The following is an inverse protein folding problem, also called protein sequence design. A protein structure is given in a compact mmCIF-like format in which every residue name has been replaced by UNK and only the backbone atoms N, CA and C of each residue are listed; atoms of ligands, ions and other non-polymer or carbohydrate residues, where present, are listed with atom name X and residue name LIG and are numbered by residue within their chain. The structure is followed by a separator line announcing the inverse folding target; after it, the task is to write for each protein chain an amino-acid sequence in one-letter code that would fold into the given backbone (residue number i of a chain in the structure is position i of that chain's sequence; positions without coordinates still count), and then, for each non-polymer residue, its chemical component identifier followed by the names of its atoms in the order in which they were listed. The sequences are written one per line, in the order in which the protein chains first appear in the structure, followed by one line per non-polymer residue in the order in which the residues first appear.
data_IF_240300869858
#
_entry.id   IF_240300869858
#
_cell.length_a   1.000
_cell.length_b   1.000
_cell.length_c   1.000
_cell.angle_alpha   90.00
_cell.angle_beta   90.00
_cell.angle_gamma   90.00
#
_symmetry.space_group_name_H-M   'P 1'
#
loop_
_entity.id
_entity.type
_entity.pdbx_description
1 polymer ?
#
# COMPACT_ATOMS: atom_id res chain seq x y z
N UNK A 1 -3.32 0.14 -28.69
CA UNK A 1 -3.56 -0.58 -29.72
C UNK A 1 -5.32 -0.14 -30.43
N UNK A 2 -5.96 -0.18 -30.09
CA UNK A 2 -7.73 0.32 -30.69
C UNK A 2 -7.68 1.86 -29.91
N UNK A 3 -7.36 2.55 -28.81
CA UNK A 3 -7.29 3.65 -28.17
C UNK A 3 -9.18 3.52 -27.56
N UNK A 4 -9.72 2.29 -27.42
CA UNK A 4 -10.83 2.51 -26.35
C UNK A 4 -10.61 1.53 -25.57
N UNK A 5 -11.12 2.30 -23.85
CA UNK A 5 -11.58 1.66 -22.95
C UNK A 5 -12.07 0.49 -22.52
N UNK A 6 -11.59 -0.60 -21.95
CA UNK A 6 -12.43 -1.38 -21.86
C UNK A 6 -13.51 -1.37 -20.64
N UNK A 7 -14.37 -1.99 -20.01
CA UNK A 7 -14.38 -2.21 -18.99
C UNK A 7 -14.47 -3.50 -18.55
N UNK A 8 -13.41 -3.25 -17.16
CA UNK A 8 -13.30 -4.75 -16.50
C UNK A 8 -14.05 -5.46 -15.84
N UNK A 9 -15.22 -5.01 -15.22
CA UNK A 9 -16.43 -6.10 -14.50
C UNK A 9 -16.78 -6.46 -16.07
N UNK A 10 -17.48 -6.32 -17.04
CA UNK A 10 -18.17 -6.94 -18.11
C UNK A 10 -17.09 -7.55 -18.80
N UNK A 11 -15.99 -7.86 -18.86
CA UNK A 11 -15.05 -8.89 -19.32
C UNK A 11 -14.66 -9.59 -18.50
N UNK A 12 -14.90 -9.73 -16.73
CA UNK A 12 -14.70 -10.91 -15.95
C UNK A 12 -16.11 -11.92 -16.17
N UNK A 13 -17.26 -10.84 -16.39
CA UNK A 13 -18.53 -11.69 -16.31
C UNK A 13 -18.23 -12.37 -18.00
N UNK A 14 -17.96 -11.90 -18.60
CA UNK A 14 -17.82 -12.11 -20.25
C UNK A 14 -16.75 -13.65 -20.29
N UNK A 15 -15.52 -13.54 -19.54
CA UNK A 15 -14.43 -14.61 -19.27
C UNK A 15 -15.44 -16.07 -18.17
N UNK A 16 -16.26 -15.56 -17.31
CA UNK A 16 -17.07 -16.30 -16.37
C UNK A 16 -17.97 -17.22 -17.40
N UNK A 17 -18.93 -16.56 -18.26
CA UNK A 17 -19.65 -17.23 -18.47
C UNK A 17 -18.98 -17.93 -19.73
N UNK A 18 -18.06 -17.37 -20.44
CA UNK A 18 -17.46 -18.33 -22.13
C UNK A 18 -16.83 -19.58 -20.84
N UNK A 19 -16.22 -19.16 -19.38
CA UNK A 19 -15.50 -20.49 -18.98
C UNK A 19 -16.64 -21.61 -18.97
N UNK A 20 -18.14 -20.99 -17.75
CA UNK A 20 -19.17 -21.92 -17.82
C UNK A 20 -19.60 -23.03 -18.94
N UNK A 21 -19.51 -22.03 -19.85
CA UNK A 21 -19.95 -23.19 -21.56
C UNK A 21 -18.98 -23.46 -22.01
N UNK A 22 -17.73 -23.57 -21.86
CA UNK A 22 -16.81 -24.32 -22.01
C UNK A 22 -16.84 -25.69 -21.09
N UNK A 23 -16.73 -25.21 -19.73
CA UNK A 23 -17.23 -26.68 -19.08
C UNK A 23 -18.27 -27.32 -18.97
N UNK A 24 -19.37 -27.34 -19.55
CA UNK A 24 -20.33 -28.28 -20.17
C UNK A 24 -19.71 -28.48 -21.47
N UNK A 25 -18.98 -28.41 -22.15
CA UNK A 25 -18.13 -29.21 -23.23
C UNK A 25 -16.88 -29.48 -23.03
N UNK A 26 -16.79 -29.95 -21.55
CA UNK A 26 -15.62 -30.96 -21.32
C UNK A 26 -14.16 -29.83 -21.34
N UNK A 27 -14.77 -28.20 -22.00
CA UNK A 27 -13.15 -27.17 -21.87
C UNK A 27 -12.41 -27.18 -20.60
N UNK A 28 -11.04 -26.72 -20.70
CA UNK A 28 -10.24 -26.30 -19.94
C UNK A 28 -10.56 -24.91 -19.57
N UNK A 29 -10.13 -24.37 -18.49
CA UNK A 29 -10.12 -22.67 -17.91
C UNK A 29 -9.13 -22.11 -19.09
N UNK A 30 -9.94 -21.10 -19.53
CA UNK A 30 -9.73 -20.00 -20.85
C UNK A 30 -9.35 -18.75 -19.87
N UNK A 31 -8.43 -18.17 -20.41
CA UNK A 31 -8.24 -16.53 -20.36
C UNK A 31 -7.93 -15.80 -21.53
N UNK A 32 -7.78 -14.37 -21.68
CA UNK A 32 -7.29 -13.57 -22.81
C UNK A 32 -6.02 -13.91 -23.21
N UNK A 33 -5.83 -14.64 -24.55
CA UNK A 33 -4.81 -14.75 -25.57
C UNK A 33 -3.77 -13.07 -25.62
N UNK A 34 -3.02 -12.58 -25.19
CA UNK A 34 -2.48 -11.45 -25.37
C UNK A 34 -2.38 -11.58 -26.85
N UNK A 35 -1.41 -12.44 -27.26
CA UNK A 35 -0.47 -12.90 -28.38
C UNK A 35 -1.32 -12.69 -29.58
N UNK A 36 -2.32 -14.05 -29.43
CA UNK A 36 -3.52 -13.58 -30.41
C UNK A 36 -4.05 -12.40 -30.62
N UNK A 37 -4.55 -11.93 -29.96
CA UNK A 37 -5.08 -10.35 -29.83
C UNK A 37 -4.21 -9.19 -30.81
N UNK A 38 -2.90 -9.73 -30.27
CA UNK A 38 -2.01 -8.53 -30.82
C UNK A 38 -1.69 -8.92 -32.41
N UNK A 39 -1.71 -10.26 -32.85
CA UNK A 39 -1.87 -10.63 -34.02
C UNK A 39 -3.50 -10.10 -35.07
N UNK A 40 -4.37 -10.20 -33.80
CA UNK A 40 -5.50 -10.39 -34.70
C UNK A 40 -5.59 -8.29 -35.14
N UNK A 41 -5.13 -7.82 -34.27
CA UNK A 41 -5.37 -6.26 -34.32
C UNK A 41 -4.15 -5.76 -35.59
N UNK A 42 -3.41 -6.44 -35.80
CA UNK A 42 -1.94 -5.99 -36.91
C UNK A 42 -2.35 -6.77 -37.72
N UNK A 43 -3.95 -7.44 -38.27
CA UNK A 43 -4.50 -8.53 -39.46
C UNK A 43 -5.90 -7.59 -39.48
N UNK A 44 -5.90 -6.49 -38.83
CA UNK A 44 -7.13 -5.01 -39.09
C UNK A 44 -8.28 -5.81 -38.24
N UNK A 45 -8.61 -6.79 -37.52
CA UNK A 45 -8.97 -7.04 -36.54
C UNK A 45 -10.06 -5.31 -35.65
N UNK A 46 -10.80 -4.62 -35.59
CA UNK A 46 -11.55 -4.29 -34.91
C UNK A 46 -12.86 -4.21 -34.48
N UNK A 47 -13.53 -5.41 -34.22
CA UNK A 47 -14.51 -5.88 -34.00
C UNK A 47 -14.55 -7.15 -33.09
N UNK A 48 -15.36 -7.43 -32.61
CA UNK A 48 -16.04 -8.52 -31.60
C UNK A 48 -16.21 -9.99 -32.52
N UNK A 49 -16.49 -9.46 -33.72
CA UNK A 49 -16.83 -10.44 -34.81
C UNK A 49 -15.63 -10.96 -35.11
N UNK A 50 -14.58 -10.31 -35.75
CA UNK A 50 -13.56 -11.02 -35.57
C UNK A 50 -13.14 -11.84 -34.94
N UNK A 51 -12.98 -11.72 -33.15
CA UNK A 51 -12.54 -13.11 -32.46
C UNK A 51 -13.96 -14.00 -32.80
N UNK A 52 -14.82 -13.60 -32.56
CA UNK A 52 -16.05 -14.58 -33.08
C UNK A 52 -15.54 -15.57 -34.35
N UNK A 53 -15.09 -14.98 -35.55
CA UNK A 53 -15.04 -15.55 -36.56
C UNK A 53 -13.48 -16.29 -36.58
N UNK A 54 -12.92 -15.62 -35.17
CA UNK A 54 -11.52 -16.89 -35.63
C UNK A 54 -12.04 -18.48 -34.74
N UNK A 55 -12.76 -18.46 -33.28
CA UNK A 55 -13.68 -19.14 -33.10
C UNK A 55 -14.25 -20.38 -33.78
N UNK A 56 -14.76 -19.92 -34.58
CA UNK A 56 -15.90 -20.68 -35.39
C UNK A 56 -14.99 -21.18 -36.73
N UNK A 57 -14.06 -20.44 -37.25
CA UNK A 57 -12.87 -21.26 -38.10
C UNK A 57 -12.18 -21.93 -37.49
N UNK A 58 -11.67 -21.59 -36.32
CA UNK A 58 -11.14 -23.03 -35.28
C UNK A 58 -12.01 -23.99 -34.86
N UNK A 59 -13.08 -23.99 -34.89
CA UNK A 59 -13.86 -25.54 -34.85
C UNK A 59 -13.90 -26.06 -35.87
N UNK A 60 -14.70 -25.29 -36.99
CA UNK A 60 -14.29 -25.77 -38.59
C UNK A 60 -13.19 -26.77 -38.83
N UNK A 61 -11.49 -26.17 -38.99
CA UNK A 61 -10.71 -26.37 -38.79
C UNK A 61 -10.64 -27.89 -38.11
N UNK A 62 -10.83 -27.86 -36.65
CA UNK A 62 -10.61 -28.93 -36.12
C UNK A 62 -12.04 -30.43 -36.15
N UNK A 63 -13.07 -30.27 -37.02
CA UNK A 63 -13.39 -31.18 -37.25
C UNK A 63 -13.30 -31.45 -38.77
N UNK A 64 -12.94 -30.34 -39.77
CA UNK A 64 -12.83 -30.80 -40.94
C UNK A 64 -11.07 -31.29 -41.12
N UNK A 65 -9.90 -31.14 -40.33
CA UNK A 65 -8.67 -31.22 -40.66
C UNK A 65 -8.15 -31.84 -39.02
N UNK A 66 -8.79 -32.60 -38.41
CA UNK A 66 -8.37 -33.04 -37.26
C UNK A 66 -7.38 -34.30 -37.89
N UNK A 67 -7.67 -35.15 -38.55
CA UNK A 67 -6.77 -36.01 -38.72
C UNK A 67 -5.72 -35.77 -39.61
N UNK A 68 -5.42 -34.78 -39.95
CA UNK A 68 -4.16 -33.77 -40.41
C UNK A 68 -3.27 -33.20 -39.12
N UNK A 69 -4.09 -32.57 -38.99
CA UNK A 69 -3.89 -32.00 -37.23
C UNK A 69 -3.06 -33.09 -36.61
N UNK A 70 -3.72 -34.02 -35.99
CA UNK A 70 -2.87 -34.94 -35.49
C UNK A 70 -1.58 -35.31 -35.83
N UNK A 71 -0.91 -35.07 -37.45
CA UNK A 71 0.05 -35.96 -37.87
C UNK A 71 1.33 -34.37 -37.48
N UNK A 72 1.20 -33.40 -36.94
CA UNK A 72 2.14 -32.24 -36.74
C UNK A 72 2.89 -33.06 -35.95
N UNK A 73 3.75 -32.88 -36.20
CA UNK A 73 5.24 -33.64 -34.89
C UNK A 73 5.53 -32.49 -34.11
N UNK A 74 5.57 -32.91 -32.53
CA UNK A 74 5.78 -32.02 -31.38
C UNK A 74 7.46 -31.67 -31.42
N UNK A 75 7.87 -31.63 -32.50
CA UNK A 75 9.17 -30.63 -32.70
C UNK A 75 8.58 -29.65 -33.08
N UNK A 76 7.83 -29.28 -34.05
CA UNK A 76 7.37 -28.02 -34.97
C UNK A 76 5.89 -27.07 -33.86
N UNK A 77 5.46 -27.58 -32.51
CA UNK A 77 5.09 -27.56 -31.93
C UNK A 77 5.97 -26.70 -30.76
N UNK A 78 6.98 -27.33 -30.29
CA UNK A 78 8.17 -27.20 -29.52
C UNK A 78 8.64 -25.44 -29.87
N UNK A 79 8.90 -25.51 -31.33
CA UNK A 79 9.89 -24.60 -32.05
C UNK A 79 8.58 -23.49 -32.08
N UNK A 80 7.55 -23.68 -31.90
CA UNK A 80 6.84 -22.73 -32.28
C UNK A 80 6.45 -21.81 -30.24
N UNK A 81 6.71 -22.50 -29.67
CA UNK A 81 6.28 -22.67 -27.79
C UNK A 81 7.48 -21.55 -27.82
N UNK A 82 8.92 -22.01 -28.30
CA UNK A 82 9.91 -20.97 -27.71
C UNK A 82 10.18 -20.13 -28.50
N UNK A 83 9.34 -19.82 -29.78
CA UNK A 83 9.50 -18.30 -30.16
C UNK A 83 8.70 -17.54 -29.84
N UNK A 84 7.74 -18.20 -29.32
CA UNK A 84 6.12 -17.45 -28.84
C UNK A 84 6.68 -16.75 -27.14
N UNK A 85 7.03 -17.65 -26.60
CA UNK A 85 7.60 -17.43 -25.05
C UNK A 85 8.83 -16.49 -25.32
N UNK A 86 9.88 -16.30 -25.96
CA UNK A 86 10.84 -15.49 -26.22
C UNK A 86 10.46 -14.24 -26.53
N UNK A 87 9.84 -14.31 -28.07
CA UNK A 87 9.39 -13.01 -28.63
C UNK A 87 8.17 -12.23 -28.08
N UNK A 88 7.29 -12.99 -27.66
CA UNK A 88 5.86 -12.22 -27.66
C UNK A 88 5.41 -12.06 -25.95
N UNK A 89 6.26 -13.41 -25.04
CA UNK A 89 6.12 -13.64 -23.49
C UNK A 89 6.94 -12.59 -22.88
N UNK A 90 8.26 -12.86 -22.95
CA UNK A 90 8.96 -12.28 -22.33
C UNK A 90 9.02 -10.56 -22.28
N UNK A 91 9.13 -9.74 -21.41
CA UNK A 91 8.71 -8.74 -21.09
C UNK A 91 10.36 -8.05 -21.44
N UNK A 92 11.09 -7.80 -21.98
CA UNK A 92 12.43 -7.27 -22.25
C UNK A 92 12.38 -5.78 -21.91
N UNK A 93 11.42 -5.40 -21.86
CA UNK A 93 11.29 -3.63 -21.65
C UNK A 93 11.33 -3.43 -19.80
N UNK A 94 10.44 -4.55 -19.34
CA UNK A 94 10.87 -4.55 -17.87
C UNK A 94 12.20 -5.51 -17.34
N UNK A 95 12.64 -6.16 -18.45
CA UNK A 95 14.13 -6.58 -17.60
C UNK A 95 15.25 -5.55 -17.80
N UNK A 96 15.49 -4.68 -19.08
CA UNK A 96 15.89 -3.37 -19.25
C UNK A 96 15.86 -2.52 -18.17
N UNK A 97 14.58 -2.05 -17.82
CA UNK A 97 14.29 -1.25 -17.03
C UNK A 97 14.29 -1.54 -15.06
N UNK A 98 14.92 -2.79 -14.80
CA UNK A 98 15.78 -3.33 -13.72
C UNK A 98 16.57 -2.71 -13.13
N UNK A 99 17.67 -2.28 -13.55
CA UNK A 99 18.69 -0.93 -13.40
C UNK A 99 18.07 0.24 -12.62
N UNK A 100 17.22 0.22 -13.16
CA UNK A 100 16.45 2.15 -12.87
C UNK A 100 15.79 2.34 -11.90
N UNK A 101 14.96 1.09 -11.19
CA UNK A 101 14.13 0.86 -9.95
C UNK A 101 15.05 0.97 -8.77
N UNK A 102 14.04 1.91 -7.73
CA UNK A 102 14.66 2.51 -6.55
C UNK A 102 15.11 0.64 -5.70
N UNK A 103 16.06 1.10 -4.77
CA UNK A 103 17.10 0.57 -4.44
C UNK A 103 16.30 0.53 -3.04
N UNK A 104 15.38 -0.06 -2.71
CA UNK A 104 15.10 0.32 -1.11
C UNK A 104 15.27 -0.04 0.04
N UNK A 105 16.20 -1.52 -0.35
CA UNK A 105 16.31 -2.81 0.31
C UNK A 105 18.19 -2.78 0.38
N UNK A 106 18.72 -3.13 1.44
CA UNK A 106 19.86 -3.53 1.89
C UNK A 106 20.19 -4.77 2.30
N UNK A 107 20.53 -6.16 1.26
CA UNK A 107 20.60 -7.13 1.90
C UNK A 107 21.86 -7.48 1.98
N UNK A 108 23.27 -7.18 3.08
CA UNK A 108 24.29 -7.53 3.03
C UNK A 108 25.18 -6.02 1.83
N UNK A 109 26.51 -6.57 1.44
CA UNK A 109 26.39 -5.73 0.33
C UNK A 109 25.80 -5.19 -1.24
N UNK A 110 24.82 -5.90 -1.04
CA UNK A 110 23.94 -5.60 -2.26
C UNK A 110 22.80 -4.94 -2.00
N UNK A 111 22.55 -4.01 -3.08
CA UNK A 111 21.17 -2.82 -2.80
C UNK A 111 20.51 -3.49 -4.10
N UNK A 112 19.00 -3.61 -3.73
CA UNK A 112 18.10 -4.05 -4.51
C UNK A 112 16.87 -3.98 -4.04
N UNK A 113 16.15 -3.47 -5.67
CA UNK A 113 14.86 -3.53 -5.08
C UNK A 113 13.74 -3.89 -4.51
N UNK A 114 12.87 -4.18 -3.68
CA UNK A 114 11.81 -4.58 -3.14
C UNK A 114 10.77 -4.98 -4.04
N UNK A 115 10.63 -4.45 -5.53
CA UNK A 115 9.87 -4.96 -6.19
C UNK A 115 10.80 -6.22 -7.38
N UNK A 116 12.30 -6.13 -7.44
CA UNK A 116 13.25 -6.80 -7.92
C UNK A 116 12.64 -8.37 -7.27
N UNK A 117 13.08 -8.37 -5.84
CA UNK A 117 13.36 -9.26 -4.89
C UNK A 117 12.11 -10.08 -5.38
N UNK A 118 10.66 -9.15 -5.33
CA UNK A 118 9.70 -9.99 -5.04
C UNK A 118 9.47 -10.64 -6.90
N UNK A 119 9.54 -10.34 -7.44
CA UNK A 119 9.70 -10.65 -9.21
C UNK A 119 10.67 -11.90 -9.02
N UNK A 120 11.83 -11.90 -8.60
CA UNK A 120 12.80 -13.08 -8.56
C UNK A 120 12.63 -14.62 -7.72
N UNK A 121 11.72 -13.93 -6.57
CA UNK A 121 10.95 -14.89 -5.37
C UNK A 121 9.73 -15.91 -6.38
N UNK A 122 8.73 -14.79 -6.93
CA UNK A 122 7.90 -15.55 -7.98
C UNK A 122 8.47 -16.11 -9.04
N UNK A 123 9.29 -15.65 -9.73
CA UNK A 123 9.77 -16.31 -10.67
C UNK A 123 10.34 -17.57 -9.96
N UNK A 124 11.51 -18.15 -9.46
CA UNK A 124 12.04 -19.02 -8.98
C UNK A 124 10.48 -19.66 -8.07
N UNK A 125 9.74 -19.59 -7.39
CA UNK A 125 9.14 -21.04 -7.02
C UNK A 125 7.94 -21.25 -7.72
N UNK A 126 7.56 -20.02 -8.84
CA UNK A 126 6.55 -20.66 -9.81
C UNK A 126 7.32 -21.99 -11.24
N UNK A 127 8.85 -21.68 -10.95
CA UNK A 127 9.95 -22.62 -12.30
C UNK A 127 9.96 -23.51 -11.13
N UNK A 128 10.21 -23.68 -10.04
CA UNK A 128 10.95 -24.98 -9.36
C UNK A 128 9.76 -25.66 -8.57
N UNK A 129 8.77 -24.96 -7.77
CA UNK A 129 7.54 -25.18 -6.99
C UNK A 129 5.94 -25.61 -7.45
N UNK A 130 5.86 -24.66 -8.03
CA UNK A 130 4.05 -24.34 -8.36
C UNK A 130 3.83 -23.04 -8.59
N UNK A 131 3.21 -22.82 -9.65
CA UNK A 131 2.91 -21.65 -10.09
C UNK A 131 1.47 -20.80 -9.20
N UNK A 132 0.81 -21.62 -8.52
CA UNK A 132 -0.19 -21.04 -8.05
C UNK A 132 0.62 -20.69 -6.28
N UNK A 133 0.80 -21.63 -6.12
CA UNK A 133 1.99 -20.90 -4.63
C UNK A 133 2.54 -20.21 -4.45
N UNK A 134 3.39 -19.66 -5.45
CA UNK A 134 3.77 -18.65 -6.41
C UNK A 134 3.36 -17.02 -6.21
N UNK A 135 2.20 -17.21 -6.77
CA UNK A 135 1.72 -16.43 -7.00
C UNK A 135 1.05 -15.51 -5.59
N UNK A 136 0.48 -17.16 -4.96
CA UNK A 136 -0.69 -16.30 -3.44
C UNK A 136 0.75 -15.96 -2.62
N UNK A 137 2.30 -16.05 -2.68
CA UNK A 137 3.07 -15.76 -1.76
C UNK A 137 3.46 -14.41 -2.33
N UNK A 138 3.47 -14.41 -3.78
CA UNK A 138 3.95 -12.99 -4.38
C UNK A 138 2.48 -12.25 -4.28
N UNK A 139 1.65 -11.92 -3.96
CA UNK A 139 0.85 -11.33 -3.45
C UNK A 139 1.11 -10.74 -1.76
N UNK A 140 1.40 -11.83 -0.96
CA UNK A 140 1.37 -11.34 0.22
C UNK A 140 2.84 -10.72 0.80
N UNK A 141 3.57 -10.94 0.30
CA UNK A 141 4.66 -10.42 -0.11
C UNK A 141 4.77 -9.08 -0.66
N UNK A 142 3.93 -8.75 -1.75
CA UNK A 142 3.57 -7.33 -2.37
C UNK A 142 3.13 -6.71 -1.37
N UNK A 143 1.93 -6.82 -0.91
CA UNK A 143 0.57 -6.41 -0.13
C UNK A 143 1.96 -5.88 1.00
N UNK A 144 2.59 -6.98 1.84
CA UNK A 144 3.24 -6.74 2.98
C UNK A 144 4.17 -5.36 2.97
N UNK A 145 4.94 -5.37 1.77
CA UNK A 145 6.06 -4.33 0.83
C UNK A 145 5.78 -2.75 1.03
N UNK A 146 4.42 -3.07 0.07
CA UNK A 146 3.16 -1.81 0.16
C UNK A 146 2.96 -1.58 1.16
N UNK A 147 2.74 -2.08 2.04
CA UNK A 147 1.68 -1.53 3.24
C UNK A 147 3.19 -0.63 4.15
N UNK A 148 4.65 -1.25 4.38
CA UNK A 148 5.80 -0.63 4.48
C UNK A 148 5.63 0.01 3.82
N UNK A 149 6.04 0.85 2.93
CA UNK A 149 6.41 1.67 2.09
C UNK A 149 5.42 3.28 2.33
N UNK A 150 4.08 2.50 2.30
CA UNK A 150 3.19 3.71 2.99
C UNK A 150 3.45 4.27 4.15
N UNK A 151 3.73 3.35 4.97
CA UNK A 151 4.32 3.65 6.71
C UNK A 151 5.47 4.42 6.62
N UNK A 152 6.44 3.99 5.67
CA UNK A 152 7.76 5.13 5.26
C UNK A 152 7.94 6.33 4.41
N UNK A 153 6.73 6.41 3.57
CA UNK A 153 6.51 7.52 2.94
C UNK A 153 6.20 8.36 3.63
N UNK A 154 5.39 7.83 4.71
CA UNK A 154 4.05 8.84 5.43
C UNK A 154 4.88 9.02 6.26
N UNK A 155 6.07 8.64 7.10
CA UNK A 155 6.65 8.63 8.15
C UNK A 155 8.18 9.74 7.84
N UNK A 156 8.18 9.71 6.28
CA UNK A 156 9.23 10.37 5.57
C UNK A 156 8.87 11.77 5.08
N UNK A 157 7.26 12.13 4.64
CA UNK A 157 6.43 13.07 4.89
C UNK A 157 6.68 13.71 5.88
N UNK A 158 6.38 12.98 6.99
CA UNK A 158 6.53 13.88 8.34
C UNK A 158 7.95 14.11 8.53
N UNK A 159 8.38 15.23 8.54
CA UNK A 159 9.87 15.85 9.03
C UNK A 159 9.71 15.37 10.81
N UNK A 160 10.66 13.76 10.63
CA UNK A 160 11.22 13.41 11.59
C UNK A 160 13.13 13.40 11.26
N UNK A 161 13.32 14.43 10.68
CA UNK A 161 14.51 14.80 11.52
C UNK A 161 14.77 15.50 12.73
N UNK A 162 15.78 14.79 13.44
CA UNK A 162 16.09 15.26 15.08
C UNK A 162 17.05 16.02 14.30
N UNK A 163 16.43 17.70 14.03
CA UNK A 163 17.32 18.65 13.60
C UNK A 163 15.88 19.89 13.61
N UNK A 164 15.72 20.48 15.50
CA UNK A 164 15.26 21.34 16.05
C UNK A 164 14.21 21.92 15.20
N UNK A 165 13.05 21.15 15.79
CA UNK A 165 11.63 21.26 14.81
C UNK A 165 11.72 22.48 14.42
N UNK A 166 11.53 23.19 13.12
CA UNK A 166 11.33 24.68 12.79
C UNK A 166 9.86 25.14 13.58
N UNK A 167 10.00 25.93 14.48
CA UNK A 167 8.80 26.01 14.78
C UNK A 167 7.41 26.66 13.71
N UNK A 168 6.16 26.40 13.44
CA UNK A 168 5.53 26.33 13.16
C UNK A 168 4.98 27.98 12.43
N UNK A 169 4.47 29.02 11.99
CA UNK A 169 4.59 29.88 11.69
C UNK A 169 3.38 30.43 12.77
N UNK A 170 2.12 29.55 12.95
CA UNK A 170 1.49 29.52 14.01
C UNK A 170 2.07 29.78 15.32
N UNK A 171 3.41 29.18 15.47
CA UNK A 171 3.92 28.76 16.96
C UNK A 171 5.10 30.09 17.27
N UNK A 172 5.34 30.75 16.61
CA UNK A 172 5.84 32.32 16.84
C UNK A 172 5.77 33.14 17.46
N UNK A 173 4.06 32.86 17.93
CA UNK A 173 3.45 33.48 19.29
C UNK A 173 3.93 33.17 20.42
N UNK A 174 4.20 31.36 20.90
CA UNK A 174 4.81 31.02 21.69
C UNK A 174 5.47 31.82 22.87
N UNK A 175 4.61 31.97 24.55
CA UNK A 175 5.34 32.83 25.33
C UNK A 175 6.72 32.14 25.47
N UNK A 176 7.55 32.59 25.73
CA UNK A 176 9.28 31.95 26.04
C UNK A 176 9.16 31.43 27.45
N UNK A 177 8.43 32.00 28.58
CA UNK A 177 8.57 31.92 29.84
C UNK A 177 8.23 30.41 29.47
N UNK A 178 7.01 29.66 29.03
CA UNK A 178 6.26 28.09 29.15
C UNK A 178 7.19 27.03 28.15
N UNK A 179 7.61 27.69 27.54
CA UNK A 179 9.01 26.92 26.34
C UNK A 179 9.70 25.57 26.88
N UNK A 180 10.18 26.08 28.18
CA UNK A 180 10.25 24.61 29.01
C UNK A 180 9.63 23.90 29.59
N UNK A 181 7.75 24.51 29.75
CA UNK A 181 7.03 23.71 30.73
C UNK A 181 6.22 22.73 29.48
N UNK A 182 6.10 23.60 28.54
CA UNK A 182 5.30 23.18 27.30
C UNK A 182 5.61 22.49 26.17
N UNK A 183 5.33 21.29 26.02
CA UNK A 183 6.52 20.31 24.56
C UNK A 183 5.35 20.64 23.45
N UNK A 184 5.65 20.42 22.50
CA UNK A 184 4.69 20.49 21.11
C UNK A 184 5.02 19.20 20.75
N UNK A 185 4.53 18.60 20.05
CA UNK A 185 4.64 17.41 19.42
C UNK A 185 3.95 17.45 18.19
N UNK A 186 4.73 17.21 16.45
CA UNK A 186 3.19 17.12 15.93
C UNK A 186 3.72 15.64 15.19
N UNK A 187 2.32 15.07 15.54
CA UNK A 187 1.91 13.56 15.21
C UNK A 187 1.46 13.59 13.20
N UNK A 188 2.50 13.17 12.21
CA UNK A 188 1.82 13.40 10.89
C UNK A 188 2.03 11.81 10.57
N UNK A 189 1.24 11.40 10.08
CA UNK A 189 0.39 9.97 9.27
C UNK A 189 -0.21 9.26 9.80
N UNK A 190 -0.60 8.43 9.25
CA UNK A 190 -1.45 7.36 10.00
C UNK A 190 -0.47 6.75 11.16
N UNK A 191 -1.11 6.04 12.01
CA UNK A 191 -0.78 5.26 13.37
C UNK A 191 -1.41 3.45 13.39
N UNK A 192 -0.45 2.73 12.66
CA UNK A 192 -0.37 1.76 12.46
C UNK A 192 0.57 0.34 12.75
N UNK A 193 0.25 -0.80 12.69
CA UNK A 193 0.94 -1.42 13.26
C UNK A 193 2.71 -1.88 12.44
N UNK A 194 2.70 -1.20 11.30
CA UNK A 194 4.05 -0.88 10.56
C UNK A 194 4.71 0.23 10.98
N UNK A 195 3.90 1.76 12.11
CA UNK A 195 4.66 2.48 12.14
C UNK A 195 4.51 3.01 14.08
N UNK A 196 3.73 2.24 14.45
CA UNK A 196 4.06 1.81 16.07
C UNK A 196 5.71 2.28 16.88
N UNK A 197 6.26 1.48 16.25
CA UNK A 197 7.89 1.55 16.75
C UNK A 197 8.76 2.90 16.60
N UNK A 198 8.49 3.80 15.49
CA UNK A 198 8.79 5.13 15.64
C UNK A 198 8.18 6.30 15.82
N UNK A 199 6.77 6.02 16.25
CA UNK A 199 5.90 6.60 17.30
C UNK A 199 6.37 6.41 18.56
N UNK A 200 6.16 5.27 18.84
CA UNK A 200 7.33 4.59 20.58
C UNK A 200 8.50 5.23 20.74
N UNK A 201 9.52 5.56 20.00
CA UNK A 201 10.70 6.37 19.76
C UNK A 201 10.35 7.79 19.74
N UNK A 202 9.16 8.01 18.89
CA UNK A 202 8.97 10.14 19.77
C UNK A 202 8.31 9.91 20.93
N UNK A 203 7.64 9.15 21.49
CA UNK A 203 7.56 9.51 23.16
C UNK A 203 8.78 9.51 24.11
N UNK A 204 9.77 9.13 23.46
CA UNK A 204 11.05 8.57 24.39
C UNK A 204 11.79 9.95 24.07
N UNK A 205 11.50 10.67 23.75
CA UNK A 205 11.98 12.11 23.17
C UNK A 205 11.19 13.22 24.00
N UNK A 206 10.09 13.26 24.91
CA UNK A 206 9.65 14.05 25.53
C UNK A 206 10.74 14.16 26.91
N UNK A 207 11.03 15.29 27.31
CA UNK A 207 11.43 15.43 28.61
C UNK A 207 11.09 15.33 29.64
N UNK A 208 11.02 14.95 31.03
CA UNK A 208 10.46 14.87 31.82
C UNK A 208 10.66 15.85 32.75
N UNK A 209 10.84 17.40 32.34
CA UNK A 209 10.77 18.65 32.64
C UNK A 209 9.01 19.26 32.50
N UNK A 210 8.63 18.45 31.33
CA UNK A 210 7.33 18.96 30.36
C UNK A 210 6.16 18.38 31.61
N UNK A 211 5.75 19.90 31.98
CA UNK A 211 4.62 19.61 32.56
C UNK A 211 3.15 19.36 31.54
N UNK A 212 2.86 19.41 30.49
CA UNK A 212 1.85 19.57 29.69
C UNK A 212 3.03 19.07 27.87
N UNK A 213 1.93 18.05 27.28
CA UNK A 213 2.66 17.87 26.05
C UNK A 213 1.38 17.98 25.41
N UNK A 214 1.40 19.17 23.76
CA UNK A 214 0.41 19.35 23.06
C UNK A 214 0.23 18.18 21.51
N UNK A 215 -0.20 17.33 21.63
CA UNK A 215 -0.14 16.66 20.20
C UNK A 215 -0.95 16.90 19.37
N UNK A 216 -0.39 17.20 17.97
CA UNK A 216 -1.07 18.18 16.96
C UNK A 216 -0.90 16.40 16.21
N UNK A 217 -2.65 16.19 16.04
CA UNK A 217 -2.90 15.42 15.49
C UNK A 217 -3.67 15.46 14.09
N UNK A 218 -4.04 16.68 13.90
CA UNK A 218 -4.36 17.52 12.32
C UNK A 218 -3.87 16.32 11.20
N UNK A 219 -2.43 15.85 10.81
CA UNK A 219 -2.00 15.00 9.75
C UNK A 219 -2.45 13.69 10.29
N UNK A 220 -2.92 12.93 11.30
CA UNK A 220 -3.15 11.22 11.66
C UNK A 220 -4.74 11.25 10.94
N UNK A 221 -3.73 10.41 10.14
CA UNK A 221 -5.80 10.37 9.01
C UNK A 221 -6.08 9.02 9.59
N UNK A 222 -5.42 7.98 9.54
CA UNK A 222 -5.72 7.00 10.14
C UNK A 222 -5.21 6.45 11.22
N UNK A 223 -5.93 5.66 11.91
CA UNK A 223 -5.68 4.65 13.08
C UNK A 223 -6.05 3.33 13.63
N UNK A 224 -5.06 2.30 13.28
CA UNK A 224 -5.55 0.55 13.66
C UNK A 224 -5.42 0.53 14.86
N UNK A 225 -5.64 -0.81 15.25
CA UNK A 225 -5.93 -0.93 16.84
C UNK A 225 -4.17 -1.23 17.48
N UNK A 226 -3.48 -1.71 16.62
CA UNK A 226 -1.89 -1.46 17.01
C UNK A 226 -1.50 -0.42 17.62
N UNK A 227 -2.07 0.63 16.43
CA UNK A 227 -1.72 2.00 16.82
C UNK A 227 -2.80 2.67 17.79
N UNK A 228 -3.43 2.09 18.33
CA UNK A 228 -4.43 2.82 19.36
C UNK A 228 -3.89 2.02 21.05
N UNK A 229 -3.28 1.01 21.10
CA UNK A 229 -2.69 0.60 22.23
C UNK A 229 -1.24 1.10 22.01
N UNK A 230 -0.79 2.01 21.11
CA UNK A 230 0.62 2.20 21.36
C UNK A 230 0.38 3.77 21.64
N UNK A 231 -0.79 4.04 21.49
CA UNK A 231 -1.11 5.80 21.88
C UNK A 231 -1.68 5.40 23.72
N UNK A 232 -2.64 4.58 23.85
CA UNK A 232 -3.14 4.38 25.28
C UNK A 232 -1.54 3.68 25.79
N UNK A 233 -0.42 3.14 25.67
CA UNK A 233 0.64 2.84 26.34
C UNK A 233 1.17 4.07 26.45
N UNK A 234 1.26 5.28 25.65
CA UNK A 234 1.99 6.55 25.71
C UNK A 234 1.70 7.73 26.56
N UNK A 235 0.18 7.70 26.27
CA UNK A 235 -0.61 8.27 27.26
C UNK A 235 -0.78 7.81 28.69
N UNK A 236 -0.72 6.37 29.34
CA UNK A 236 -0.49 5.87 30.42
C UNK A 236 0.94 6.52 31.19
N UNK A 237 1.80 6.46 30.29
CA UNK A 237 3.28 6.73 30.82
C UNK A 237 3.23 8.26 31.21
N UNK A 238 2.95 8.98 30.43
CA UNK A 238 2.50 10.85 30.37
C UNK A 238 1.97 10.97 31.82
N UNK A 239 0.70 10.40 31.79
CA UNK A 239 0.10 10.01 33.36
C UNK A 239 0.56 9.70 34.32
N UNK A 240 1.17 8.65 34.49
CA UNK A 240 2.29 8.65 35.33
C UNK A 240 3.52 9.57 35.84
N UNK A 241 3.83 10.14 34.70
CA UNK A 241 4.77 10.76 34.69
C UNK A 241 4.09 12.38 35.62
N UNK A 242 2.84 12.51 35.60
CA UNK A 242 2.00 14.03 35.74
C UNK A 242 1.99 14.97 34.68
N UNK A 243 2.29 14.31 33.32
CA UNK A 243 2.23 15.23 32.00
C UNK A 243 1.14 15.03 31.63
N UNK A 244 0.50 16.56 31.49
CA UNK A 244 -1.16 16.77 30.80
C UNK A 244 -0.68 16.40 29.65
N UNK A 245 -1.94 16.02 28.62
CA UNK A 245 -1.83 15.54 27.28
C UNK A 245 -2.95 16.35 26.45
N UNK A 246 -2.77 17.57 26.09
CA UNK A 246 -3.94 17.86 24.93
C UNK A 246 -3.82 17.66 23.65
N UNK A 247 -4.85 17.61 23.06
CA UNK A 247 -4.93 17.07 21.92
C UNK A 247 -5.72 17.98 20.77
N UNK A 248 -4.98 18.12 19.34
CA UNK A 248 -5.46 19.45 18.70
C UNK A 248 -5.56 18.81 17.36
N UNK A 249 -6.66 19.08 16.46
CA UNK A 249 -6.92 19.04 14.98
C UNK A 249 -7.05 17.30 14.93
N UNK A 250 -7.92 16.51 16.11
CA UNK A 250 -8.32 15.36 15.98
C UNK A 250 -9.19 15.03 15.14
N UNK A 251 -8.78 13.61 14.44
CA UNK A 251 -10.05 13.96 13.28
C UNK A 251 -11.04 12.82 13.25
N UNK A 252 -11.86 12.30 12.53
CA UNK A 252 -13.05 11.49 13.17
C UNK A 252 -12.86 10.10 13.04
N UNK A 253 -12.08 9.75 12.16
CA UNK A 253 -11.27 7.89 12.06
C UNK A 253 -10.56 8.07 13.51
N UNK A 254 -9.39 8.19 14.09
CA UNK A 254 -8.96 8.24 15.07
C UNK A 254 -9.84 8.55 16.69
N UNK A 255 -10.55 9.48 16.52
CA UNK A 255 -11.44 9.67 17.25
C UNK A 255 -12.23 8.81 17.61
N UNK A 256 -12.84 8.18 16.91
CA UNK A 256 -13.90 7.18 16.92
C UNK A 256 -13.54 6.47 17.51
N UNK A 257 -12.32 5.58 17.33
CA UNK A 257 -11.60 5.01 17.62
C UNK A 257 -10.86 5.21 19.16
N UNK A 258 -10.35 6.02 19.53
CA UNK A 258 -10.00 6.04 20.92
C UNK A 258 -11.67 6.32 21.87
N UNK A 259 -12.86 6.84 21.57
CA UNK A 259 -13.83 7.14 22.51
C UNK A 259 -14.62 5.35 22.07
N UNK A 260 -14.18 4.02 21.19
CA UNK A 260 -14.31 3.37 21.49
C UNK A 260 -13.72 2.18 22.84
N UNK A 261 -12.67 2.69 22.99
CA UNK A 261 -12.06 1.73 24.53
C UNK A 261 -11.84 2.88 25.22
N UNK A 262 -12.30 4.13 25.28
CA UNK A 262 -12.50 5.28 26.37
C UNK A 262 -11.44 5.51 27.04
N UNK A 263 -10.13 5.89 25.88
CA UNK A 263 -9.14 6.71 25.99
C UNK A 263 -9.83 7.96 26.17
N UNK A 264 -10.76 8.58 25.18
CA UNK A 264 -11.75 9.52 25.74
C UNK A 264 -12.34 9.33 25.97
N UNK A 265 -13.37 9.37 27.07
CA UNK A 265 -12.98 10.33 28.01
C UNK A 265 -11.67 10.45 29.61
N UNK A 266 -11.08 8.78 29.31
CA UNK A 266 -10.91 8.22 30.62
C UNK A 266 -9.30 8.85 31.11
N UNK A 267 -8.41 8.86 29.90
CA UNK A 267 -6.79 9.19 29.73
C UNK A 267 -7.12 10.68 29.08
N UNK A 268 -7.75 11.24 28.41
CA UNK A 268 -8.15 12.74 28.09
C UNK A 268 -9.76 13.17 27.69
N UNK A 269 -9.79 14.09 28.94
CA UNK A 269 -11.12 14.26 29.04
C UNK A 269 -11.41 15.47 28.12
N UNK A 270 -12.87 15.60 27.65
CA UNK A 270 -13.09 16.08 26.03
C UNK A 270 -12.94 17.85 26.34
N UNK A 271 -12.81 18.39 27.21
CA UNK A 271 -12.06 19.60 27.54
C UNK A 271 -10.45 19.92 26.56
N UNK A 272 -9.69 18.58 26.63
CA UNK A 272 -8.41 18.85 26.52
C UNK A 272 -8.26 18.56 25.00
N UNK A 273 -9.37 18.27 24.55
CA UNK A 273 -9.62 18.01 22.70
C UNK A 273 -10.16 19.31 21.53
N UNK A 274 -9.25 20.07 21.25
CA UNK A 274 -9.12 21.13 20.67
C UNK A 274 -9.27 20.83 18.93
N UNK A 275 -10.24 22.21 18.26
CA UNK A 275 -10.28 21.96 16.89
C UNK A 275 -8.67 22.21 16.20
N UNK A 276 -8.88 23.68 17.05
CA UNK A 276 -7.10 24.55 16.27
C UNK A 276 -6.40 24.59 17.42
N UNK A 277 -5.26 25.13 16.62
CA UNK A 277 -4.05 25.07 17.85
C UNK A 277 -4.05 26.59 18.97
N UNK A 278 -4.60 27.60 17.90
CA UNK A 278 -4.93 29.15 18.77
C UNK A 278 -6.01 28.56 19.87
N UNK A 279 -6.97 28.34 19.72
CA UNK A 279 -8.51 27.61 20.99
C UNK A 279 -7.07 26.80 21.85
N UNK A 280 -6.35 25.87 21.81
CA UNK A 280 -5.69 25.25 22.55
C UNK A 280 -4.29 26.27 23.61
N UNK A 281 -3.79 26.85 22.61
CA UNK A 281 -3.05 27.99 23.27
C UNK A 281 -3.51 28.95 23.93
N UNK A 282 -4.80 29.49 24.06
CA UNK A 282 -5.62 30.20 24.94
C UNK A 282 -5.97 29.33 26.06
N UNK A 283 -5.89 27.87 26.29
CA UNK A 283 -6.57 27.96 27.25
C UNK A 283 -5.45 26.97 27.86
N UNK A 284 -4.27 26.89 27.60
CA UNK A 284 -2.91 26.34 27.87
C UNK A 284 -2.45 28.11 28.60
N UNK A 285 -2.41 29.25 28.54
CA UNK A 285 -2.20 30.18 29.20
C UNK A 285 -2.99 30.40 30.05
N UNK A 286 -4.40 30.11 30.17
CA UNK A 286 -5.26 30.57 31.38
C UNK A 286 -5.15 29.77 32.15
N UNK A 287 -4.63 28.25 32.40
CA UNK A 287 -4.93 27.53 33.20
C UNK A 287 -3.29 27.01 33.36
N UNK A 288 -2.54 27.45 32.80
CA UNK A 288 -0.82 26.94 33.25
C UNK A 288 -0.05 28.32 33.64
N UNK A 289 0.21 28.17 34.95
CA UNK A 289 0.76 29.17 35.45
C UNK A 289 2.68 28.87 35.40
N UNK A 290 3.29 29.91 35.13
CA UNK A 290 4.44 29.97 34.82
C UNK A 290 5.08 29.75 36.83
N UNK A 291 5.71 28.98 37.37
CA UNK A 291 6.12 28.62 38.26
C UNK A 291 7.60 28.71 38.45
N UNK A 292 8.40 30.17 38.16
CA UNK A 292 9.64 30.48 38.32
C UNK A 292 9.82 30.19 40.24
#
# INVERSE_FOLDING_TARGET
MTKTKHKPNKELIGQGIGNTIASVFGGIPGAGATIRTVVNINAGGKTKLSGMIAGIMLLVIMLALGPVASKIPAAVLAGILVTVGIGGVMDYKGLKAIPSLPRDIKIGPIKLSSEVLIMLVVLLLSTFWDLIYAVGIGLIIASLMFMKKIGDLTAERSDVKSLKEETWTDEVGFPENLKEEVFIKHLKGPLFFGSTSDFQALTLQIPNTAKTVILRLGRMQYMDQSGLYAMEDMLQELKKNNVEVLFVGLLKQPRYMMERIDIIPDFIPNEHIFKDFKSCLQWVKDNIKDEI
#
